data_IF_769600657476
#
_entry.id   IF_769600657476
#
_cell.length_a   1.000
_cell.length_b   1.000
_cell.length_c   1.000
_cell.angle_alpha   90.00
_cell.angle_beta   90.00
_cell.angle_gamma   90.00
#
_symmetry.space_group_name_H-M   'P 1'
#
loop_
_entity.id
_entity.type
_entity.pdbx_description
1 polymer ?
#
# COMPACT_ATOMS: atom_id res chain seq x y z
N UNK A 1 14.94 9.49 12.72
CA UNK A 1 13.71 10.06 11.61
C UNK A 1 13.10 9.02 11.18
N UNK A 2 11.62 9.34 11.24
CA UNK A 2 11.11 8.42 10.84
C UNK A 2 10.65 8.22 9.53
N UNK A 3 10.93 7.11 8.71
CA UNK A 3 11.20 6.98 7.19
C UNK A 3 9.30 7.12 7.07
N UNK A 4 9.16 8.15 6.11
CA UNK A 4 7.62 7.94 5.75
C UNK A 4 7.85 7.53 4.24
N UNK A 5 7.14 6.70 4.08
CA UNK A 5 6.68 5.84 2.40
C UNK A 5 6.18 7.50 1.86
N UNK A 6 6.72 8.02 0.57
CA UNK A 6 5.96 8.67 -0.40
C UNK A 6 4.38 8.19 -0.35
N UNK A 7 4.09 7.26 -0.59
CA UNK A 7 3.12 6.40 -1.07
C UNK A 7 1.97 6.44 0.50
N UNK A 8 2.32 6.10 1.73
CA UNK A 8 1.63 6.49 2.86
C UNK A 8 1.28 8.00 3.21
N UNK A 9 2.90 8.82 2.83
CA UNK A 9 2.15 9.94 3.16
C UNK A 9 1.42 10.80 2.32
N UNK A 10 1.04 10.09 0.40
CA UNK A 10 0.13 10.55 -0.38
C UNK A 10 -1.62 9.93 0.46
N UNK A 11 -1.76 8.78 0.56
CA UNK A 11 -2.51 8.07 1.16
C UNK A 11 -2.97 8.99 2.42
N UNK A 12 -2.65 9.37 3.50
CA UNK A 12 -2.57 10.36 4.48
C UNK A 12 -3.36 11.74 4.04
N UNK A 13 -2.59 12.67 3.24
CA UNK A 13 -2.64 13.87 2.78
C UNK A 13 -4.31 13.65 2.04
N UNK A 14 -4.30 12.74 1.22
CA UNK A 14 -5.74 12.73 0.04
C UNK A 14 -6.93 12.01 1.02
N UNK A 15 -6.63 10.76 1.53
CA UNK A 15 -7.52 10.07 2.07
C UNK A 15 -7.94 10.07 3.36
N UNK A 16 -6.77 10.49 4.17
CA UNK A 16 -6.97 10.59 5.68
C UNK A 16 -6.31 8.95 5.92
N UNK A 17 -5.95 8.15 5.44
CA UNK A 17 -5.60 6.30 5.92
C UNK A 17 -4.02 6.59 6.27
N UNK A 18 -4.37 6.04 7.25
CA UNK A 18 -2.44 5.72 8.07
C UNK A 18 -2.23 4.22 7.80
N UNK A 19 -1.84 3.66 6.67
CA UNK A 19 -1.27 2.74 6.76
C UNK A 19 0.59 2.12 6.91
N UNK A 20 1.04 1.56 7.71
CA UNK A 20 2.60 1.35 7.70
C UNK A 20 3.16 0.00 6.43
N UNK A 21 3.84 1.21 5.80
CA UNK A 21 4.14 0.63 4.80
C UNK A 21 5.90 0.72 4.85
N UNK A 22 6.22 -0.78 4.36
CA UNK A 22 8.05 -0.84 5.06
C UNK A 22 8.48 -1.23 3.32
N UNK A 23 9.73 -1.22 3.41
CA UNK A 23 10.52 -1.07 1.84
C UNK A 23 10.92 -2.76 2.33
N UNK A 24 10.47 -3.56 2.09
CA UNK A 24 11.02 -4.87 2.60
C UNK A 24 10.85 -5.73 0.78
N UNK A 25 11.74 -6.54 0.74
CA UNK A 25 12.63 -7.11 1.50
C UNK A 25 13.83 -6.34 0.89
N UNK A 26 13.84 -5.34 -0.48
CA UNK A 26 14.05 -4.44 -0.53
C UNK A 26 13.51 -3.44 -1.65
N UNK A 27 14.14 -2.01 -2.11
CA UNK A 27 12.96 -1.20 -3.20
C UNK A 27 13.36 -1.74 -4.36
N UNK A 28 12.13 -1.54 -5.38
CA UNK A 28 11.56 -1.02 -4.99
C UNK A 28 9.90 -1.60 -4.43
N UNK A 29 10.02 -3.04 -4.52
CA UNK A 29 9.09 -3.96 -3.47
C UNK A 29 8.65 -3.04 -2.09
N UNK A 30 7.63 -3.29 -1.81
CA UNK A 30 7.15 -2.86 -0.40
C UNK A 30 6.10 -3.25 -0.08
N UNK A 31 6.12 -3.61 1.43
CA UNK A 31 4.63 -4.24 1.92
C UNK A 31 4.00 -3.50 3.16
N UNK A 32 2.58 -3.59 2.89
CA UNK A 32 1.52 -2.32 3.33
C UNK A 32 1.21 -3.08 4.69
N UNK A 33 1.16 -3.42 5.77
CA UNK A 33 0.47 -4.11 6.95
C UNK A 33 -0.40 -3.61 7.45
N UNK A 34 -1.82 -4.27 7.10
CA UNK A 34 -3.32 -3.82 7.75
C UNK A 34 -3.41 -4.81 8.34
N UNK A 35 -4.27 -4.48 9.58
CA UNK A 35 -5.03 -5.27 10.99
C UNK A 35 -6.49 -5.32 10.22
N UNK A 36 -7.23 -6.32 10.52
CA UNK A 36 -8.22 -6.15 10.30
C UNK A 36 -9.04 -6.15 11.87
N UNK A 37 -9.61 -4.98 12.09
CA UNK A 37 -10.20 -4.48 13.34
C UNK A 37 -11.39 -5.16 13.28
N UNK A 38 -11.97 -5.38 14.41
CA UNK A 38 -14.17 -5.27 14.76
C UNK A 38 -14.46 -4.05 13.92
N UNK A 39 -13.60 -2.97 14.26
CA UNK A 39 -14.34 -1.91 13.69
C UNK A 39 -13.95 -1.15 12.21
N UNK A 40 -13.39 -1.89 11.51
CA UNK A 40 -13.20 -2.11 10.26
C UNK A 40 -14.34 -2.87 9.67
N UNK A 41 -14.77 -2.35 8.28
CA UNK A 41 -15.79 -2.77 7.52
C UNK A 41 -15.03 -3.24 5.93
N UNK A 42 -15.83 -4.29 5.44
CA UNK A 42 -14.92 -4.40 4.54
C UNK A 42 -15.17 -3.11 2.99
N UNK A 43 -15.84 -2.01 3.00
CA UNK A 43 -15.47 -0.89 2.40
C UNK A 43 -15.36 -0.09 2.71
N UNK A 44 -14.02 -0.05 3.51
CA UNK A 44 -12.76 0.12 4.09
C UNK A 44 -11.58 -0.36 3.34
N UNK A 45 -11.47 -1.82 3.19
CA UNK A 45 -10.91 -2.51 2.40
C UNK A 45 -10.90 -2.40 0.80
N UNK A 46 -12.25 -2.17 0.67
CA UNK A 46 -12.54 -1.66 -0.65
C UNK A 46 -12.10 -0.26 -1.65
N UNK A 47 -12.00 0.66 -0.07
CA UNK A 47 -11.43 1.73 -0.64
C UNK A 47 -10.02 1.99 -1.10
N UNK A 48 -9.48 1.18 0.22
CA UNK A 48 -8.09 1.25 0.50
C UNK A 48 -7.59 0.74 -1.18
N UNK A 49 -8.28 -0.49 -1.46
CA UNK A 49 -7.43 -1.34 -2.38
C UNK A 49 -7.97 -0.07 -4.00
N UNK A 50 -9.06 0.23 -3.97
CA UNK A 50 -9.14 0.47 -5.21
C UNK A 50 -7.94 2.63 -5.49
N UNK A 51 -7.78 2.77 -4.35
CA UNK A 51 -6.62 3.55 -4.41
C UNK A 51 -5.63 3.21 -4.19
N UNK A 52 -4.96 2.43 -3.94
CA UNK A 52 -3.96 1.50 -4.25
C UNK A 52 -3.66 1.35 -5.68
N UNK A 53 -4.66 0.91 -6.24
CA UNK A 53 -4.46 0.72 -7.83
C UNK A 53 -4.62 2.05 -8.60
N UNK A 54 -5.27 2.95 -8.28
CA UNK A 54 -5.09 4.04 -8.87
C UNK A 54 -3.82 4.72 -8.87
N UNK A 55 -3.31 4.63 -7.52
CA UNK A 55 -1.51 5.73 -7.09
C UNK A 55 -1.01 4.19 -7.85
N UNK A 56 -0.68 3.09 -7.81
CA UNK A 56 0.36 2.12 -8.37
C UNK A 56 -0.16 1.47 -10.00
N UNK A 57 -0.96 1.85 -10.35
CA UNK A 57 -1.60 1.29 -11.74
C UNK A 57 -0.92 2.20 -12.86
N UNK A 58 -0.47 3.26 -12.30
CA UNK A 58 0.35 4.06 -13.21
C UNK A 58 1.61 4.00 -13.66
N UNK A 59 2.49 2.70 -12.23
CA UNK A 59 3.60 2.02 -13.00
C UNK A 59 3.43 0.83 -13.18
N UNK A 60 2.73 0.56 -14.26
CA UNK A 60 2.91 -0.99 -14.72
C UNK A 60 4.08 -0.95 -15.68
N UNK A 61 5.64 -0.47 -15.19
CA UNK A 61 6.49 -1.09 -16.20
C UNK A 61 7.36 -1.81 -15.37
N UNK A 62 6.97 -2.95 -15.08
CA UNK A 62 8.33 -3.70 -14.15
C UNK A 62 7.52 -5.24 -13.70
N UNK A 63 7.69 -6.02 -15.00
CA UNK A 63 7.26 -7.67 -15.17
C UNK A 63 8.06 -7.82 -14.55
N UNK A 64 7.95 -9.20 -13.27
CA UNK A 64 8.61 -10.39 -12.74
C UNK A 64 8.04 -11.38 -12.45
N UNK A 65 6.91 -11.91 -12.58
CA UNK A 65 6.50 -12.70 -11.89
C UNK A 65 7.72 -14.09 -11.51
N UNK A 66 7.60 -14.23 -10.00
CA UNK A 66 8.28 -15.54 -10.11
C UNK A 66 7.12 -16.85 -9.36
N UNK A 67 7.22 -17.48 -9.78
CA UNK A 67 6.64 -19.39 -8.91
C UNK A 67 7.18 -19.08 -7.23
N UNK A 68 6.36 -19.35 -6.92
CA UNK A 68 7.13 -19.75 -5.12
C UNK A 68 7.72 -21.23 -5.70
N UNK A 69 8.59 -21.56 -5.19
CA UNK A 69 9.77 -22.59 -5.11
C UNK A 69 9.58 -22.74 -3.39
#
# INVERSE_FOLDING_TARGET
PLYVDPLGAQLWHEHKIEVPISPWPAPPKRVLRLSAQLYNSAEDYEVLAGRLKEICGGSMRGTATRPFS
#
